data_IF_992991953079
#
_entry.id   IF_992991953079
#
_cell.length_a   1.000
_cell.length_b   1.000
_cell.length_c   1.000
_cell.angle_alpha   90.00
_cell.angle_beta   90.00
_cell.angle_gamma   90.00
#
_symmetry.space_group_name_H-M   'P 1'
#
loop_
_entity.id
_entity.type
_entity.pdbx_description
1 polymer ?
#
# COMPACT_ATOMS: atom_id res chain seq x y z
N UNK A 1 -23.84 -11.69 72.15
CA UNK A 1 -24.30 -10.44 71.56
C UNK A 1 -25.03 -10.41 70.00
N UNK A 2 -26.22 -11.17 70.35
CA UNK A 2 -27.59 -10.27 70.43
C UNK A 2 -27.57 -8.91 69.45
N UNK A 3 -27.97 -8.46 68.32
CA UNK A 3 -29.65 -8.41 67.87
C UNK A 3 -29.86 -8.01 66.50
N UNK A 4 -31.29 -8.59 66.40
CA UNK A 4 -32.67 -8.26 65.28
C UNK A 4 -32.77 -7.03 64.40
N UNK A 5 -32.91 -7.97 63.69
CA UNK A 5 -34.28 -7.39 62.34
C UNK A 5 -34.82 -6.35 62.52
N UNK A 6 -34.72 -6.00 61.55
CA UNK A 6 -36.28 -5.08 60.35
C UNK A 6 -36.31 -5.10 59.49
N UNK A 7 -37.44 -5.58 58.38
CA UNK A 7 -38.40 -5.47 57.19
C UNK A 7 -39.22 -4.18 57.42
N UNK A 8 -39.21 -3.52 56.15
CA UNK A 8 -40.55 -2.63 55.77
C UNK A 8 -40.97 -3.06 54.50
N UNK A 9 -42.20 -3.93 54.50
CA UNK A 9 -43.11 -3.36 53.46
C UNK A 9 -43.79 -1.96 53.93
N UNK A 10 -44.23 -1.28 52.50
CA UNK A 10 -45.79 0.03 52.90
C UNK A 10 -46.34 -0.73 51.62
N UNK A 11 -47.98 -0.88 51.41
CA UNK A 11 -48.97 -1.42 50.53
C UNK A 11 -49.92 -0.30 50.60
N UNK A 12 -50.10 0.42 49.81
CA UNK A 12 -51.82 1.00 49.13
C UNK A 12 -51.40 2.57 48.63
N UNK A 13 -52.70 2.68 48.09
CA UNK A 13 -53.60 2.21 46.62
C UNK A 13 -54.19 3.45 45.84
N UNK A 14 -54.61 2.79 45.36
CA UNK A 14 -55.62 3.23 44.23
C UNK A 14 -55.32 4.91 44.49
N UNK A 15 -55.99 5.57 42.64
CA UNK A 15 -56.70 5.90 41.87
C UNK A 15 -56.44 5.79 40.45
N UNK A 16 -58.19 5.29 39.78
CA UNK A 16 -58.33 5.63 38.46
C UNK A 16 -58.33 6.69 37.71
N UNK A 17 -57.76 7.56 36.75
CA UNK A 17 -58.21 8.62 35.64
C UNK A 17 -57.64 7.94 34.21
N UNK A 18 -59.16 7.15 34.19
CA UNK A 18 -58.95 7.62 32.24
C UNK A 18 -58.36 8.52 32.00
N UNK A 19 -57.58 8.32 30.73
CA UNK A 19 -57.16 10.07 29.77
C UNK A 19 -57.61 9.68 28.67
N UNK A 20 -58.58 9.92 27.53
CA UNK A 20 -59.04 10.14 26.29
C UNK A 20 -57.87 10.27 25.11
N UNK A 21 -57.50 9.58 23.98
CA UNK A 21 -57.04 10.01 23.18
C UNK A 21 -56.90 11.05 22.35
N UNK A 22 -55.83 11.80 21.80
CA UNK A 22 -55.82 11.78 20.43
C UNK A 22 -54.71 10.88 19.50
N UNK A 23 -54.50 10.33 18.52
CA UNK A 23 -54.61 10.10 17.75
C UNK A 23 -52.82 10.85 17.14
N UNK A 24 -51.70 10.47 17.45
CA UNK A 24 -50.83 10.84 16.84
C UNK A 24 -49.97 9.55 16.29
N UNK A 25 -49.62 9.52 14.88
CA UNK A 25 -48.68 8.43 14.37
C UNK A 25 -47.19 8.85 14.45
N UNK A 26 -46.93 8.32 15.40
CA UNK A 26 -45.31 8.74 15.41
C UNK A 26 -44.77 7.69 14.69
N UNK A 27 -44.78 7.82 13.34
CA UNK A 27 -43.60 7.12 12.41
C UNK A 27 -42.65 7.07 13.19
N UNK A 28 -41.87 6.44 13.96
CA UNK A 28 -40.37 6.50 14.29
C UNK A 28 -39.83 5.69 13.11
N UNK A 29 -39.49 6.57 12.27
CA UNK A 29 -38.64 5.82 11.20
C UNK A 29 -37.30 5.53 11.75
N UNK A 30 -37.24 3.65 11.97
CA UNK A 30 -36.07 3.42 12.56
C UNK A 30 -35.17 3.44 11.28
N UNK A 31 -33.89 4.16 11.52
CA UNK A 31 -32.85 4.31 10.64
C UNK A 31 -32.64 2.60 10.15
N UNK A 32 -32.79 2.63 8.94
CA UNK A 32 -32.82 1.20 8.32
C UNK A 32 -31.54 0.74 8.75
N UNK A 33 -31.60 -0.09 9.92
CA UNK A 33 -30.78 -1.43 10.26
C UNK A 33 -29.40 -1.85 9.19
N UNK A 34 -28.27 -1.67 8.85
CA UNK A 34 -27.44 -1.78 7.89
C UNK A 34 -27.62 -3.23 7.35
N UNK A 35 -27.78 -3.25 6.11
CA UNK A 35 -27.92 -4.42 5.53
C UNK A 35 -26.66 -5.37 6.27
N UNK A 36 -27.07 -6.68 6.52
CA UNK A 36 -25.74 -7.63 7.27
C UNK A 36 -24.55 -7.75 5.70
N UNK A 37 -23.71 -7.87 5.47
CA UNK A 37 -22.79 -8.08 4.29
C UNK A 37 -21.59 -9.42 4.50
N UNK A 38 -22.33 -9.98 3.46
CA UNK A 38 -21.18 -11.16 3.58
C UNK A 38 -19.79 -11.46 1.85
N UNK A 39 -18.53 -10.96 2.65
CA UNK A 39 -17.62 -11.14 1.70
C UNK A 39 -17.49 -12.60 1.71
N UNK A 40 -17.49 -13.05 0.80
CA UNK A 40 -16.48 -13.86 -0.26
C UNK A 40 -15.69 -13.78 -0.57
N UNK A 41 -14.55 -14.50 -0.34
CA UNK A 41 -13.53 -14.96 -0.81
C UNK A 41 -13.05 -16.14 -1.04
N UNK A 42 -12.33 -16.21 -2.49
CA UNK A 42 -11.85 -17.68 -2.88
C UNK A 42 -10.21 -17.81 -2.38
N UNK A 43 -10.37 -19.11 -2.21
CA UNK A 43 -8.71 -19.16 -1.99
C UNK A 43 -7.83 -19.51 -2.66
N UNK A 44 -6.40 -20.40 -2.74
CA UNK A 44 -5.68 -20.40 -3.74
C UNK A 44 -6.07 -21.29 -5.08
N UNK A 45 -6.58 -20.61 -6.68
CA UNK A 45 -7.15 -21.25 -7.11
C UNK A 45 -8.16 -20.40 -8.22
N UNK A 46 -7.94 -19.17 -8.26
CA UNK A 46 -8.45 -18.42 -9.24
C UNK A 46 -10.06 -18.30 -9.50
N UNK A 47 -10.86 -18.57 -8.73
CA UNK A 47 -12.40 -18.43 -8.34
C UNK A 47 -12.69 -17.21 -9.40
N UNK A 48 -13.78 -17.41 -10.14
CA UNK A 48 -14.33 -16.46 -11.21
C UNK A 48 -15.45 -15.67 -10.28
N UNK A 49 -15.64 -14.34 -10.45
CA UNK A 49 -17.08 -13.40 -9.52
C UNK A 49 -18.13 -14.27 -9.72
N UNK A 50 -18.59 -14.67 -11.06
CA UNK A 50 -19.67 -15.49 -11.30
C UNK A 50 -19.79 -16.85 -10.69
N UNK A 51 -18.75 -17.97 -10.57
CA UNK A 51 -18.70 -18.84 -9.57
C UNK A 51 -18.77 -19.03 -8.37
N UNK A 52 -18.45 -17.65 -7.46
CA UNK A 52 -18.52 -17.06 -6.08
C UNK A 52 -19.44 -16.38 -6.19
N UNK A 53 -20.06 -15.55 -6.79
CA UNK A 53 -21.47 -15.35 -6.62
C UNK A 53 -22.71 -15.51 -6.90
N UNK A 54 -22.25 -17.18 -7.66
CA UNK A 54 -23.89 -17.86 -8.46
C UNK A 54 -24.48 -17.08 -9.21
N UNK A 55 -23.74 -16.50 -10.15
CA UNK A 55 -24.80 -15.44 -10.61
C UNK A 55 -23.58 -15.08 -12.03
N UNK A 56 -23.98 -15.15 -13.26
CA UNK A 56 -23.37 -14.74 -14.72
C UNK A 56 -23.43 -13.48 -14.96
N UNK A 57 -24.47 -12.84 -14.30
CA UNK A 57 -24.29 -11.14 -14.20
C UNK A 57 -23.23 -10.60 -13.11
N UNK A 58 -22.12 -10.34 -13.07
CA UNK A 58 -21.74 -10.01 -12.05
C UNK A 58 -21.07 -8.69 -12.41
N UNK A 59 -21.12 -7.16 -11.42
CA UNK A 59 -20.61 -5.89 -11.71
C UNK A 59 -19.33 -5.56 -10.35
N UNK A 60 -18.07 -5.03 -10.96
CA UNK A 60 -16.93 -4.48 -10.46
C UNK A 60 -17.55 -3.25 -9.52
N UNK A 61 -17.68 -3.23 -8.20
CA UNK A 61 -18.20 -2.26 -7.86
C UNK A 61 -17.27 -1.64 -6.89
N UNK A 62 -15.74 -2.01 -6.64
CA UNK A 62 -14.89 -1.23 -6.69
C UNK A 62 -13.45 -2.20 -6.96
N UNK A 63 -12.16 -1.90 -7.06
CA UNK A 63 -10.78 -2.30 -7.53
C UNK A 63 -10.71 -1.68 -8.89
N UNK A 64 -9.73 -3.05 -9.19
CA UNK A 64 -8.98 -3.03 -10.75
C UNK A 64 -8.98 -4.17 -11.25
N UNK A 65 -8.23 -4.28 -12.53
CA UNK A 65 -8.17 -5.44 -13.26
C UNK A 65 -7.40 -6.56 -12.55
N UNK A 66 -6.94 -6.48 -11.09
CA UNK A 66 -5.61 -7.00 -10.49
C UNK A 66 -6.07 -7.73 -9.11
N UNK A 67 -7.20 -6.78 -8.51
CA UNK A 67 -7.52 -7.04 -7.18
C UNK A 67 -8.94 -5.87 -7.38
N UNK A 68 -10.33 -6.49 -6.83
CA UNK A 68 -11.56 -6.09 -7.43
C UNK A 68 -12.80 -6.95 -6.67
N UNK A 69 -13.71 -6.22 -5.93
CA UNK A 69 -14.72 -6.54 -5.49
C UNK A 69 -16.25 -6.31 -6.58
N UNK A 70 -16.77 -7.59 -6.31
CA UNK A 70 -17.78 -8.13 -7.38
C UNK A 70 -19.11 -8.53 -6.90
N UNK A 71 -19.79 -7.61 -7.04
CA UNK A 71 -21.79 -7.71 -6.97
C UNK A 71 -22.61 -8.22 -7.73
N UNK A 72 -23.54 -8.93 -7.62
CA UNK A 72 -24.36 -9.50 -8.35
C UNK A 72 -25.29 -8.05 -9.21
N UNK A 73 -25.38 -8.06 -10.41
CA UNK A 73 -26.15 -6.93 -11.07
C UNK A 73 -27.24 -6.37 -10.52
N UNK A 74 -27.94 -7.80 -9.95
CA UNK A 74 -29.45 -7.52 -8.89
C UNK A 74 -29.28 -6.28 -7.62
N UNK A 75 -28.03 -6.47 -7.10
CA UNK A 75 -27.79 -5.76 -5.69
C UNK A 75 -27.11 -4.67 -5.56
N UNK A 76 -26.68 -3.66 -7.22
CA UNK A 76 -26.24 -2.57 -7.34
C UNK A 76 -27.58 -2.06 -7.46
N UNK A 77 -29.08 -2.30 -7.90
CA UNK A 77 -30.04 -1.29 -7.82
C UNK A 77 -30.44 -0.08 -7.27
N UNK A 78 -30.70 0.94 -7.52
CA UNK A 78 -31.02 2.16 -6.33
C UNK A 78 -32.42 1.77 -5.42
N UNK A 79 -33.41 1.19 -6.23
CA UNK A 79 -34.70 0.63 -6.04
C UNK A 79 -34.21 -0.49 -4.66
N UNK A 80 -33.01 -0.27 -3.46
CA UNK A 80 -32.94 -0.59 -2.32
C UNK A 80 -33.07 -2.05 -1.96
N UNK A 81 -32.60 -2.57 -1.03
CA UNK A 81 -33.17 -4.27 -0.61
C UNK A 81 -34.33 -4.24 -0.58
N UNK A 82 -35.40 -4.38 -1.35
CA UNK A 82 -37.03 -4.67 -1.29
C UNK A 82 -36.91 -6.22 -1.58
N UNK A 83 -37.28 -6.29 -0.26
CA UNK A 83 -37.39 -7.68 0.17
C UNK A 83 -36.57 -8.93 0.22
N UNK A 84 -35.38 -8.52 0.46
CA UNK A 84 -34.19 -9.57 0.40
C UNK A 84 -34.07 -10.39 2.08
N UNK A 85 -34.60 -11.44 2.20
CA UNK A 85 -34.26 -11.66 3.71
C UNK A 85 -32.76 -12.57 3.23
N UNK A 86 -31.66 -11.97 3.76
CA UNK A 86 -31.00 -12.41 3.52
C UNK A 86 -29.63 -11.21 3.68
N UNK A 87 -27.86 -11.50 3.50
CA UNK A 87 -27.10 -10.62 3.68
C UNK A 87 -26.72 -10.32 2.22
N UNK A 88 -26.22 -9.21 1.71
CA UNK A 88 -25.53 -8.65 0.60
C UNK A 88 -24.27 -9.00 0.21
N UNK A 89 -24.23 -9.70 -0.51
CA UNK A 89 -23.22 -10.55 -0.90
C UNK A 89 -21.91 -10.09 -2.18
N UNK A 90 -20.96 -10.07 -1.44
CA UNK A 90 -19.86 -9.47 -2.27
C UNK A 90 -18.44 -10.35 -2.66
N UNK A 91 -18.00 -10.52 -3.84
CA UNK A 91 -17.12 -11.66 -4.26
C UNK A 91 -15.83 -10.49 -4.20
N UNK A 92 -14.43 -10.80 -3.25
CA UNK A 92 -13.32 -10.31 -3.60
C UNK A 92 -12.63 -11.36 -4.17
N UNK A 93 -11.99 -10.78 -5.72
CA UNK A 93 -11.49 -12.10 -6.79
C UNK A 93 -9.67 -11.07 -6.31
N UNK A 94 -8.99 -11.70 -6.23
CA UNK A 94 -7.47 -11.71 -5.93
C UNK A 94 -6.38 -12.44 -6.62
N UNK A 95 -6.90 -13.30 -7.38
CA UNK A 95 -6.16 -14.57 -8.24
C UNK A 95 -4.87 -13.81 -9.24
N UNK A 96 -4.96 -12.47 -9.62
CA UNK A 96 -4.12 -11.69 -10.58
C UNK A 96 -3.00 -11.18 -9.17
N UNK A 97 -3.14 -11.23 -8.61
CA UNK A 97 -2.14 -10.58 -7.50
C UNK A 97 -0.70 -12.09 -7.11
N UNK A 98 -1.82 -13.23 -7.87
CA UNK A 98 -0.10 -14.14 -8.01
C UNK A 98 -0.36 -14.79 -8.67
N UNK A 99 -1.06 -14.62 -10.27
CA UNK A 99 -0.74 -15.22 -11.46
C UNK A 99 -0.07 -13.85 -12.37
N UNK A 100 1.29 -14.29 -12.71
CA UNK A 100 1.70 -13.57 -14.17
C UNK A 100 2.14 -12.39 -14.25
N UNK A 101 3.59 -12.21 -14.24
CA UNK A 101 4.27 -11.09 -15.11
C UNK A 101 5.62 -11.35 -15.28
N UNK A 102 6.23 -10.29 -16.18
CA UNK A 102 7.78 -10.98 -16.13
C UNK A 102 8.35 -9.98 -15.73
N UNK A 103 7.83 -8.78 -14.69
CA UNK A 103 8.04 -8.42 -13.65
C UNK A 103 8.77 -9.55 -12.27
N UNK A 104 8.10 -10.63 -12.29
CA UNK A 104 8.21 -11.71 -11.04
C UNK A 104 9.78 -11.66 -10.90
N UNK A 105 10.91 -11.45 -11.55
CA UNK A 105 12.24 -11.55 -11.75
C UNK A 105 12.78 -10.03 -10.97
N UNK A 106 11.71 -8.76 -10.58
CA UNK A 106 12.58 -7.58 -9.67
C UNK A 106 12.12 -8.52 -8.06
N UNK A 107 11.30 -9.51 -8.15
CA UNK A 107 11.35 -9.59 -7.04
C UNK A 107 12.25 -10.21 -6.05
N UNK A 108 13.17 -10.88 -7.01
CA UNK A 108 14.27 -11.07 -6.53
C UNK A 108 15.00 -10.04 -5.04
N UNK A 109 15.27 -9.37 -6.53
CA UNK A 109 15.74 -8.01 -6.05
C UNK A 109 15.14 -7.33 -4.53
N UNK A 110 13.36 -7.26 -4.74
CA UNK A 110 13.08 -6.31 -3.92
C UNK A 110 12.83 -7.66 -2.68
N UNK A 111 13.33 -8.85 -2.51
CA UNK A 111 13.10 -9.71 -1.51
C UNK A 111 13.58 -9.28 -0.24
N UNK A 112 14.67 -8.62 -0.01
CA UNK A 112 15.11 -7.77 1.24
C UNK A 112 13.91 -7.03 1.73
N UNK A 113 13.38 -6.46 1.12
CA UNK A 113 12.32 -5.14 1.91
C UNK A 113 10.91 -6.17 1.67
N UNK A 114 10.85 -7.23 1.28
CA UNK A 114 9.31 -7.65 1.45
C UNK A 114 9.81 -8.68 2.83
N UNK A 115 11.01 -9.14 3.06
CA UNK A 115 11.57 -9.99 4.45
C UNK A 115 11.29 -8.89 5.27
N UNK A 116 11.91 -7.34 5.73
CA UNK A 116 11.62 -6.23 6.05
C UNK A 116 10.31 -6.00 6.52
N UNK A 117 9.68 -5.94 5.24
CA UNK A 117 7.97 -5.87 5.46
C UNK A 117 7.11 -6.44 6.43
N UNK A 118 7.44 -8.27 5.78
CA UNK A 118 7.09 -8.94 6.89
C UNK A 118 7.60 -9.09 8.15
N UNK A 119 8.38 -8.18 8.53
CA UNK A 119 9.40 -8.38 9.97
C UNK A 119 8.46 -7.72 11.01
N UNK A 120 7.89 -6.39 10.57
CA UNK A 120 7.38 -5.68 10.68
C UNK A 120 5.87 -6.21 11.39
N UNK A 121 4.79 -7.20 10.12
CA UNK A 121 3.84 -8.17 10.74
C UNK A 121 3.96 -8.66 11.78
N UNK A 122 5.02 -9.59 11.92
CA UNK A 122 5.87 -10.62 12.90
C UNK A 122 5.63 -10.09 13.89
N UNK A 123 5.50 -9.08 13.99
CA UNK A 123 6.11 -8.01 15.63
C UNK A 123 5.12 -9.09 17.04
N UNK A 124 6.09 -9.49 17.83
CA UNK A 124 4.90 -10.30 19.05
C UNK A 124 4.01 -9.19 19.27
N UNK A 125 2.70 -9.74 19.97
CA UNK A 125 2.30 -9.07 20.63
C UNK A 125 2.67 -9.18 22.45
N UNK A 126 3.18 -7.68 22.37
CA UNK A 126 3.77 -7.84 24.46
C UNK A 126 3.41 -6.01 24.91
N UNK A 127 2.33 -6.58 25.25
CA UNK A 127 1.70 -5.30 26.06
C UNK A 127 2.29 -4.86 27.28
N UNK A 128 3.11 -5.46 27.84
CA UNK A 128 4.04 -5.33 29.41
C UNK A 128 5.48 -4.86 28.45
N UNK A 129 5.53 -4.71 27.65
CA UNK A 129 7.17 -3.96 27.60
C UNK A 129 6.67 -3.16 26.06
N UNK A 130 6.40 -1.84 26.02
CA UNK A 130 6.17 -0.99 25.30
C UNK A 130 7.20 -0.34 24.59
N UNK A 131 8.49 -0.45 25.65
CA UNK A 131 9.83 0.00 24.74
C UNK A 131 10.44 -0.78 24.10
N UNK A 132 10.21 -1.98 24.44
CA UNK A 132 10.73 -2.87 23.44
C UNK A 132 9.67 -3.23 22.18
N UNK A 133 8.79 -2.86 22.29
CA UNK A 133 7.92 -2.88 20.45
C UNK A 133 8.56 -1.13 20.18
N UNK A 134 8.73 -0.47 20.53
CA UNK A 134 9.17 0.64 20.15
C UNK A 134 10.71 0.37 19.67
N UNK A 135 11.26 -0.32 20.21
CA UNK A 135 12.62 0.02 19.46
C UNK A 135 12.44 -1.50 18.26
N UNK A 136 12.03 -2.10 18.85
CA UNK A 136 11.74 -3.11 17.49
C UNK A 136 11.16 -2.79 16.44
N UNK A 137 10.07 -1.66 16.08
CA UNK A 137 9.89 -0.59 15.18
C UNK A 137 10.53 -0.12 14.54
N UNK A 138 11.53 1.25 15.45
CA UNK A 138 12.23 1.70 15.04
C UNK A 138 13.43 0.73 14.18
N UNK A 139 13.90 -0.53 14.23
CA UNK A 139 15.23 -1.32 14.12
C UNK A 139 14.28 -1.69 13.03
N UNK A 140 13.20 -1.93 12.72
CA UNK A 140 12.80 -3.00 11.33
C UNK A 140 12.93 -1.31 10.33
N UNK A 141 12.41 -0.17 10.76
CA UNK A 141 12.32 0.71 9.66
C UNK A 141 14.00 1.69 9.06
N UNK A 142 14.63 1.18 10.59
CA UNK A 142 15.93 1.74 9.71
C UNK A 142 16.36 0.61 9.34
N UNK A 143 16.33 -0.87 9.31
CA UNK A 143 16.94 -1.83 8.34
C UNK A 143 16.04 -1.33 6.70
N UNK A 144 14.72 -1.48 6.97
CA UNK A 144 14.40 -0.82 5.26
C UNK A 144 14.88 0.49 4.47
N UNK A 145 15.07 1.69 5.50
CA UNK A 145 15.75 2.87 4.94
C UNK A 145 17.26 1.98 4.91
N UNK A 146 18.25 1.12 5.40
CA UNK A 146 19.22 1.16 4.44
C UNK A 146 19.15 0.28 3.86
N UNK A 147 18.58 -0.48 3.67
CA UNK A 147 18.45 -1.56 2.17
C UNK A 147 17.77 -0.72 0.80
N UNK A 148 17.43 0.49 1.26
CA UNK A 148 17.54 1.84 -0.09
C UNK A 148 18.87 2.57 0.08
N UNK A 149 19.20 2.84 1.13
CA UNK A 149 19.96 3.22 0.94
C UNK A 149 20.95 2.69 0.42
N UNK A 150 21.51 1.09 0.24
CA UNK A 150 22.35 -0.09 -0.16
C UNK A 150 21.82 0.01 -1.55
N UNK A 151 20.48 -0.16 -1.91
CA UNK A 151 20.14 0.04 -3.21
C UNK A 151 20.78 1.23 -4.17
N UNK A 152 20.27 2.03 -4.20
CA UNK A 152 20.98 3.07 -4.67
C UNK A 152 22.41 3.20 -4.72
N UNK A 153 23.36 2.71 -3.75
CA UNK A 153 24.77 2.50 -3.70
C UNK A 153 25.60 1.52 -4.61
N UNK A 154 24.31 0.76 -4.43
CA UNK A 154 25.15 -0.49 -5.42
C UNK A 154 24.49 0.58 -7.43
N UNK A 155 23.68 0.98 -7.39
CA UNK A 155 23.41 1.92 -8.83
C UNK A 155 24.29 2.60 -8.91
N UNK A 156 24.76 3.88 -8.00
CA UNK A 156 25.91 4.16 -8.13
C UNK A 156 27.44 3.93 -7.91
N UNK A 157 27.28 2.68 -7.46
CA UNK A 157 28.60 1.77 -7.76
C UNK A 157 29.12 1.26 -9.31
N UNK A 158 27.53 0.64 -9.54
CA UNK A 158 27.74 0.23 -11.20
C UNK A 158 27.81 1.56 -12.00
N UNK A 159 27.22 2.67 -11.81
CA UNK A 159 27.04 3.40 -13.14
C UNK A 159 27.98 4.47 -12.94
N UNK A 160 28.61 4.96 -11.68
CA UNK A 160 29.66 5.78 -11.65
C UNK A 160 31.24 5.40 -11.80
N UNK A 161 30.98 4.24 -10.68
CA UNK A 161 32.29 4.04 -10.22
C UNK A 161 32.17 2.76 -11.67
N UNK A 162 31.84 1.42 -11.74
CA UNK A 162 32.11 0.81 -12.46
C UNK A 162 32.61 1.09 -14.18
N UNK A 163 31.29 1.73 -14.53
CA UNK A 163 31.56 1.85 -15.89
C UNK A 163 31.84 3.28 -16.52
N UNK A 164 31.47 4.17 -15.53
CA UNK A 164 31.86 6.06 -15.92
C UNK A 164 33.32 6.03 -15.55
N UNK A 165 33.58 6.14 -14.43
CA UNK A 165 35.33 6.12 -13.54
C UNK A 165 36.15 4.90 -14.09
N UNK A 166 35.68 3.76 -14.10
CA UNK A 166 36.89 2.45 -14.44
C UNK A 166 36.79 2.33 -15.87
N UNK A 167 35.52 1.49 -16.32
CA UNK A 167 35.70 1.06 -18.00
C UNK A 167 35.38 2.20 -19.14
N UNK A 168 35.40 3.21 -18.77
CA UNK A 168 35.17 4.46 -19.86
C UNK A 168 36.38 5.03 -19.76
N UNK A 169 36.99 4.87 -18.29
CA UNK A 169 38.74 5.70 -18.12
C UNK A 169 39.50 5.20 -19.00
N UNK A 170 39.70 3.10 -19.10
CA UNK A 170 40.47 2.68 -19.56
C UNK A 170 39.97 2.28 -21.35
N UNK A 171 41.12 2.75 -22.03
CA UNK A 171 40.44 2.58 -23.69
C UNK A 171 40.54 1.62 -24.10
N UNK A 172 41.14 0.08 -23.47
CA UNK A 172 40.74 -1.13 -23.69
C UNK A 172 39.36 -1.75 -23.26
N UNK A 173 38.83 -1.58 -22.30
CA UNK A 173 37.53 -1.55 -21.94
C UNK A 173 35.99 -1.04 -22.72
N UNK A 174 36.72 0.43 -22.50
CA UNK A 174 36.00 1.39 -23.04
C UNK A 174 35.70 1.02 -25.17
N UNK A 175 37.11 0.49 -25.59
CA UNK A 175 36.60 0.06 -26.88
C UNK A 175 35.98 -1.26 -27.42
N UNK A 176 35.78 -2.19 -26.35
CA UNK A 176 35.12 -3.60 -26.12
C UNK A 176 33.65 -3.63 -26.25
N UNK A 177 33.32 -1.93 -25.86
CA UNK A 177 31.81 -1.74 -25.69
C UNK A 177 31.64 -0.26 -26.19
N UNK A 178 31.19 -0.71 -27.86
CA UNK A 178 30.88 0.20 -29.15
C UNK A 178 30.27 1.71 -28.55
N UNK A 179 28.86 1.40 -27.54
CA UNK A 179 28.27 2.46 -26.48
C UNK A 179 28.58 3.01 -25.78
N UNK A 180 30.31 2.49 -25.25
CA UNK A 180 30.85 3.59 -24.73
C UNK A 180 32.07 4.10 -25.61
N UNK A 181 32.31 4.04 -26.49
CA UNK A 181 33.60 4.52 -27.41
C UNK A 181 33.47 5.60 -27.99
N UNK A 182 32.28 6.77 -27.71
CA UNK A 182 32.18 7.91 -27.60
C UNK A 182 32.36 8.77 -26.19
N UNK A 183 33.23 8.09 -25.65
CA UNK A 183 33.11 8.66 -24.34
C UNK A 183 35.02 8.35 -24.05
N UNK A 184 35.51 7.97 -25.25
CA UNK A 184 36.84 7.62 -24.77
C UNK A 184 37.49 8.90 -26.16
N UNK A 185 39.01 8.70 -25.79
CA UNK A 185 39.79 10.19 -26.06
C UNK A 185 39.74 10.14 -27.56
N UNK A 186 39.72 9.06 -28.23
CA UNK A 186 40.48 8.45 -29.18
C UNK A 186 38.90 8.61 -30.18
N UNK A 187 37.39 9.01 -29.33
CA UNK A 187 36.36 9.23 -30.23
C UNK A 187 36.46 9.89 -31.04
N UNK A 188 37.60 10.88 -30.96
CA UNK A 188 37.76 12.20 -32.53
C UNK A 188 37.94 11.17 -33.61
N UNK A 189 38.40 10.28 -34.03
CA UNK A 189 39.35 9.62 -34.80
C UNK A 189 38.02 8.65 -35.36
N UNK A 190 36.99 8.22 -34.93
CA UNK A 190 36.01 7.50 -35.97
C UNK A 190 35.28 8.25 -36.61
N UNK A 191 35.22 7.15 -37.97
CA UNK A 191 34.31 8.43 -38.57
C UNK A 191 32.97 8.28 -38.11
N UNK A 192 32.18 7.20 -37.67
CA UNK A 192 31.02 7.25 -36.98
C UNK A 192 30.41 8.72 -35.86
N UNK A 193 31.67 9.17 -34.98
CA UNK A 193 31.52 9.60 -34.18
C UNK A 193 32.10 11.22 -34.41
N UNK A 194 32.90 11.85 -35.56
CA UNK A 194 32.74 12.93 -36.18
C UNK A 194 31.84 14.07 -36.75
N UNK A 195 30.51 13.06 -37.35
CA UNK A 195 29.32 13.84 -37.99
C UNK A 195 28.54 13.94 -36.48
N UNK A 196 28.76 13.27 -35.94
CA UNK A 196 27.96 14.07 -34.53
C UNK A 196 28.62 15.21 -33.70
N UNK A 197 29.89 15.12 -33.60
CA UNK A 197 30.81 16.06 -32.89
C UNK A 197 30.55 16.86 -33.52
N UNK A 198 30.71 17.10 -34.80
CA UNK A 198 30.36 18.42 -35.35
C UNK A 198 28.37 19.16 -35.35
N UNK A 199 27.75 17.92 -35.27
CA UNK A 199 26.29 18.56 -34.81
C UNK A 199 26.35 19.19 -33.50
N UNK A 200 26.74 18.58 -32.54
CA UNK A 200 27.09 19.13 -31.65
C UNK A 200 27.75 20.37 -30.94
N UNK A 201 29.15 20.98 -31.96
CA UNK A 201 29.76 21.61 -31.52
C UNK A 201 30.87 21.19 -30.42
N UNK A 202 31.24 19.41 -30.20
CA UNK A 202 32.36 19.24 -29.33
C UNK A 202 33.22 18.78 -30.09
N UNK A 203 34.57 19.28 -29.46
CA UNK A 203 35.73 18.87 -30.16
C UNK A 203 35.75 17.49 -29.45
N UNK A 204 36.30 16.20 -30.03
CA UNK A 204 36.48 14.96 -30.15
C UNK A 204 37.42 14.86 -28.90
N UNK A 205 37.08 14.34 -27.81
CA UNK A 205 37.47 14.24 -26.72
C UNK A 205 36.51 14.92 -25.63
N UNK A 206 35.71 16.01 -25.43
CA UNK A 206 35.09 16.54 -24.90
C UNK A 206 34.38 15.84 -23.75
N UNK A 207 33.72 14.34 -23.95
CA UNK A 207 33.42 13.90 -23.31
C UNK A 207 33.90 12.75 -22.25
N UNK A 208 35.64 12.71 -22.81
CA UNK A 208 36.50 11.97 -21.94
C UNK A 208 37.12 12.49 -20.97
N UNK A 209 36.62 14.04 -20.29
CA UNK A 209 36.67 14.14 -19.54
C UNK A 209 35.81 13.82 -18.02
N UNK A 210 36.40 13.16 -17.06
CA UNK A 210 36.27 12.73 -16.10
C UNK A 210 35.01 13.36 -14.96
N UNK A 211 34.91 14.61 -15.26
CA UNK A 211 33.64 14.97 -14.72
C UNK A 211 32.60 14.69 -15.70
N UNK A 212 32.47 15.02 -16.92
CA UNK A 212 31.69 15.04 -18.07
C UNK A 212 30.89 13.14 -18.26
N UNK A 213 31.94 12.38 -18.00
CA UNK A 213 31.44 11.44 -17.43
C UNK A 213 31.28 10.39 -16.63
N UNK A 214 31.10 10.91 -15.41
CA UNK A 214 30.41 11.23 -14.14
C UNK A 214 29.21 11.88 -14.22
N UNK A 215 28.85 13.12 -15.26
CA UNK A 215 27.81 14.00 -14.81
C UNK A 215 26.87 13.04 -16.21
N UNK A 216 26.95 12.62 -16.95
CA UNK A 216 25.99 11.61 -18.52
C UNK A 216 25.83 10.21 -17.36
N UNK A 217 27.04 9.20 -16.62
CA UNK A 217 26.16 8.28 -16.06
C UNK A 217 25.31 8.80 -14.60
N UNK A 218 25.85 9.58 -13.89
CA UNK A 218 24.76 10.30 -12.86
C UNK A 218 22.94 10.37 -12.82
N UNK A 219 22.32 10.45 -14.39
CA UNK A 219 20.74 10.13 -14.18
C UNK A 219 20.58 8.49 -14.18
N UNK A 220 21.70 7.49 -14.09
CA UNK A 220 20.82 6.29 -13.59
C UNK A 220 20.09 5.95 -12.22
N UNK A 221 21.49 6.43 -11.16
CA UNK A 221 20.83 6.19 -9.84
C UNK A 221 20.04 7.19 -9.66
N UNK A 222 19.85 8.52 -10.29
CA UNK A 222 18.89 9.58 -10.13
C UNK A 222 17.51 9.28 -10.22
N UNK A 223 17.43 8.52 -11.72
CA UNK A 223 16.53 8.08 -12.62
C UNK A 223 15.72 6.78 -11.56
N UNK A 224 16.73 5.71 -11.45
CA UNK A 224 15.96 4.88 -9.98
C UNK A 224 15.52 5.46 -8.72
N UNK A 225 16.09 6.97 -8.27
CA UNK A 225 15.79 7.37 -7.18
C UNK A 225 14.09 7.68 -7.24
N UNK A 226 14.48 8.86 -8.66
CA UNK A 226 13.06 8.83 -9.35
C UNK A 226 11.74 8.02 -9.69
N UNK A 227 12.12 6.69 -9.99
CA UNK A 227 11.35 5.54 -10.11
C UNK A 227 10.90 4.85 -8.77
N UNK A 228 11.47 4.54 -7.58
CA UNK A 228 11.45 4.35 -6.78
C UNK A 228 9.95 5.58 -6.34
N UNK A 229 10.72 6.93 -5.76
CA UNK A 229 9.47 8.05 -5.74
C UNK A 229 8.21 7.77 -6.37
N UNK A 230 8.48 7.69 -7.07
CA UNK A 230 6.92 7.54 -8.62
C UNK A 230 6.18 6.50 -8.11
N UNK A 231 6.84 5.49 -8.02
CA UNK A 231 6.23 4.26 -8.01
C UNK A 231 5.27 3.78 -6.53
N UNK A 232 6.37 4.82 -5.45
CA UNK A 232 5.63 4.69 -4.13
C UNK A 232 4.59 5.77 -4.33
N UNK A 233 4.51 6.88 -4.72
CA UNK A 233 3.43 7.85 -5.02
C UNK A 233 2.52 7.62 -5.29
N UNK A 234 2.56 6.69 -6.62
CA UNK A 234 1.80 5.94 -7.19
C UNK A 234 0.47 5.04 -6.68
N UNK A 235 1.25 4.10 -5.70
CA UNK A 235 1.08 2.93 -4.62
C UNK A 235 0.18 3.59 -3.38
N UNK A 236 0.86 4.52 -2.81
CA UNK A 236 0.32 5.24 -1.64
C UNK A 236 -1.28 6.14 -2.29
N UNK A 237 -1.51 6.72 -3.28
CA UNK A 237 -2.32 7.60 -3.75
C UNK A 237 -3.29 6.68 -4.44
N UNK A 238 -3.10 5.44 -4.75
CA UNK A 238 -4.22 4.89 -5.45
C UNK A 238 -5.10 3.83 -4.35
N UNK A 239 -3.87 3.20 -3.09
CA UNK A 239 -4.82 2.27 -2.18
C UNK A 239 -5.33 3.63 -0.88
N UNK A 240 -4.43 4.47 -0.20
CA UNK A 240 -4.70 5.27 0.84
C UNK A 240 -5.54 6.42 0.45
N UNK A 241 -6.04 6.71 -0.31
CA UNK A 241 -6.97 7.99 -0.77
C UNK A 241 -8.55 7.75 -0.12
N UNK A 242 -8.60 6.30 -0.15
CA UNK A 242 -10.11 6.14 0.61
C UNK A 242 -10.01 6.67 1.79
N UNK A 243 -11.30 7.02 2.18
CA UNK A 243 -11.84 7.35 3.60
C UNK A 243 -12.42 6.54 4.63
N UNK A 244 -11.90 6.25 5.67
CA UNK A 244 -13.16 5.21 6.28
C UNK A 244 -14.03 5.62 6.50
N UNK A 245 -15.56 4.72 6.22
CA UNK A 245 -16.98 5.52 6.08
C UNK A 245 -17.32 5.49 8.13
N UNK A 246 -17.04 5.09 8.56
CA UNK A 246 -16.85 5.18 10.19
C UNK A 246 -16.13 6.91 11.03
N UNK A 247 -16.54 7.73 11.01
CA UNK A 247 -15.88 8.77 11.35
C UNK A 247 -16.71 9.12 13.12
N UNK A 248 -17.74 7.80 14.09
CA UNK A 248 -17.82 7.50 14.74
C UNK A 248 -16.92 7.78 16.39
N UNK A 249 -17.08 8.33 17.45
CA UNK A 249 -16.30 8.26 18.22
C UNK A 249 -15.87 7.07 18.88
N UNK A 250 -14.64 6.71 19.12
CA UNK A 250 -13.67 5.39 19.22
C UNK A 250 -14.83 4.64 20.31
N UNK A 251 -15.55 3.25 20.06
CA UNK A 251 -16.10 2.50 20.80
C UNK A 251 -14.92 2.19 21.61
N UNK A 252 -15.20 1.72 23.08
CA UNK A 252 -14.06 2.24 23.98
C UNK A 252 -13.13 0.35 23.53
N UNK A 253 -11.84 0.86 23.63
CA UNK A 253 -11.44 -0.55 23.23
C UNK A 253 -11.47 -1.69 24.24
N UNK A 254 -11.71 -3.01 23.25
CA UNK A 254 -12.11 -3.90 23.95
C UNK A 254 -10.52 -4.46 24.59
N UNK A 255 -10.69 -4.63 25.77
CA UNK A 255 -9.52 -5.05 26.32
C UNK A 255 -8.50 -6.16 26.08
N UNK A 256 -9.37 -7.11 25.35
CA UNK A 256 -8.93 -8.66 24.87
C UNK A 256 -8.96 -8.23 23.30
N UNK A 257 -9.50 -6.93 22.29
CA UNK A 257 -9.84 -6.43 20.69
C UNK A 257 -8.32 -6.98 20.15
N UNK A 258 -8.08 -7.44 18.86
CA UNK A 258 -7.01 -7.97 18.32
C UNK A 258 -6.63 -6.08 17.65
N UNK A 259 -5.63 -5.91 17.86
CA UNK A 259 -5.33 -4.54 16.91
C UNK A 259 -5.47 -4.16 15.66
N UNK A 260 -5.97 -5.48 15.07
CA UNK A 260 -6.57 -5.41 13.24
C UNK A 260 -7.83 -4.64 13.63
N UNK A 261 -8.69 -4.73 14.45
CA UNK A 261 -10.21 -4.65 14.94
C UNK A 261 -10.22 -3.13 15.11
N UNK A 262 -9.21 -2.20 15.28
CA UNK A 262 -9.67 -0.89 16.26
C UNK A 262 -9.84 0.08 14.72
N UNK A 263 -10.64 0.65 15.46
CA UNK A 263 -11.45 1.68 14.08
C UNK A 263 -10.30 2.69 13.54
N UNK A 264 -9.91 2.80 12.41
CA UNK A 264 -9.15 3.25 11.70
C UNK A 264 -7.47 2.41 11.78
N UNK A 265 -7.19 1.65 12.30
CA UNK A 265 -6.48 0.37 12.03
C UNK A 265 -5.48 0.38 10.63
N UNK A 266 -6.75 0.50 9.86
CA UNK A 266 -6.11 0.30 8.79
C UNK A 266 -6.03 1.25 7.74
N UNK A 267 -5.90 2.76 8.42
CA UNK A 267 -5.69 4.17 7.59
C UNK A 267 -4.20 4.70 8.02
N UNK A 268 -3.89 3.97 7.17
CA UNK A 268 -2.02 4.20 7.32
C UNK A 268 -1.90 5.54 6.51
N UNK A 269 -2.43 6.54 6.57
CA UNK A 269 -1.89 7.50 5.27
C UNK A 269 -0.87 8.61 5.83
N UNK A 270 -1.33 9.23 6.99
CA UNK A 270 0.22 10.51 7.17
C UNK A 270 1.17 9.53 7.69
N UNK A 271 1.10 8.14 8.34
CA UNK A 271 2.10 7.00 8.68
C UNK A 271 3.45 6.51 7.47
N UNK A 272 2.14 6.37 6.11
CA UNK A 272 2.67 6.02 5.00
C UNK A 272 3.48 7.14 4.59
N UNK A 273 2.92 8.46 4.23
CA UNK A 273 3.40 9.71 3.93
C UNK A 273 5.19 9.78 4.40
N UNK A 274 5.05 10.29 6.08
CA UNK A 274 6.62 10.31 6.25
C UNK A 274 7.21 9.38 6.38
N UNK A 275 7.13 7.96 6.27
CA UNK A 275 8.11 7.03 5.75
C UNK A 275 8.46 7.18 4.47
N UNK A 276 7.44 7.31 3.32
CA UNK A 276 8.32 7.62 1.91
C UNK A 276 8.98 8.86 1.98
N UNK A 277 8.25 10.01 2.65
CA UNK A 277 9.18 11.21 2.65
C UNK A 277 10.91 11.02 3.07
N UNK A 278 10.83 10.16 4.30
CA UNK A 278 12.00 9.88 4.52
C UNK A 278 13.23 8.83 3.79
N UNK A 279 12.35 7.74 2.93
CA UNK A 279 13.34 7.14 2.41
C UNK A 279 13.53 7.57 1.27
N UNK A 280 12.89 9.13 0.43
CA UNK A 280 12.88 9.79 -0.84
C UNK A 280 14.45 10.74 -0.33
N UNK A 281 14.31 11.37 0.89
CA UNK A 281 15.41 12.04 1.36
C UNK A 281 16.46 11.84 1.75
N UNK A 282 16.80 10.57 2.06
CA UNK A 282 18.03 9.48 1.83
C UNK A 282 18.95 9.44 1.14
#
# INVERSE_FOLDING_TARGET
>A
MRTRTLAARRHGGSVERAQERPGGAEAGGRAPEPADLELLVHGVGGTTPEEMLGDARTVRVTGDDTAAVFRRAEDVSPTGPASRCGPVREAYVWCNLTSGDASRALWLLLLPFMVVNLAHWMRPAAPARPRAVRLYGLLVRLAALTLTVLLVAAACEVALDLVAWQCAGVRACAQRHFWLAFLTPDAAEGPGVRRWAELLGTSGGWWAQPGRRLALAAPAPGGLIFLLWYLSHRTWSAYESHRPLVQGPDAAPDPGGSALARPGFWYGRRLVARLRAAHTAA
#
